data_IF_775466009534
#
_entry.id   IF_775466009534
#
_cell.length_a   1.000
_cell.length_b   1.000
_cell.length_c   1.000
_cell.angle_alpha   90.00
_cell.angle_beta   90.00
_cell.angle_gamma   90.00
#
_symmetry.space_group_name_H-M   'P 1'
#
loop_
_entity.id
_entity.type
_entity.pdbx_description
1 polymer ?
#
# COMPACT_ATOMS: atom_id res chain seq x y z
N UNK A 1 -21.26 4.74 13.66
CA UNK A 1 -20.83 4.44 12.41
C UNK A 1 -19.85 4.16 11.97
N UNK A 2 -19.30 3.24 10.84
CA UNK A 2 -17.83 2.90 10.21
C UNK A 2 -17.75 4.34 9.49
N UNK A 3 -16.22 4.71 9.50
CA UNK A 3 -15.76 5.61 8.54
C UNK A 3 -14.73 4.92 7.39
N UNK A 4 -15.47 4.87 6.27
CA UNK A 4 -14.60 4.55 4.93
C UNK A 4 -13.95 5.33 4.32
N UNK A 5 -12.72 5.25 4.13
CA UNK A 5 -11.95 6.29 3.09
C UNK A 5 -10.46 5.17 2.24
N UNK A 6 -10.55 5.71 0.74
CA UNK A 6 -9.73 5.36 0.31
C UNK A 6 -8.33 6.52 0.09
N UNK A 7 -7.32 5.83 0.54
CA UNK A 7 -5.93 7.22 0.27
C UNK A 7 -5.57 6.33 -1.06
N UNK A 8 -5.44 7.34 -2.05
CA UNK A 8 -4.31 6.94 -2.64
C UNK A 8 -2.86 7.88 -3.21
N UNK A 9 -1.51 7.70 -2.79
CA UNK A 9 -0.86 8.72 -3.01
C UNK A 9 -0.04 8.42 -4.54
N UNK A 10 0.23 9.51 -5.02
CA UNK A 10 1.19 9.45 -6.14
C UNK A 10 2.65 9.91 -5.84
N UNK A 11 3.76 9.35 -5.57
CA UNK A 11 4.89 9.31 -5.39
C UNK A 11 6.12 9.46 -6.23
N UNK A 12 6.43 10.76 -7.23
CA UNK A 12 7.02 11.12 -8.27
C UNK A 12 8.46 11.65 -8.25
N UNK A 13 9.79 10.42 -8.24
CA UNK A 13 10.91 11.18 -8.18
C UNK A 13 11.04 11.61 -9.57
N UNK A 14 11.49 13.24 -9.26
CA UNK A 14 11.61 14.21 -10.68
C UNK A 14 12.89 14.23 -10.61
N UNK A 15 13.67 13.95 -11.43
CA UNK A 15 15.01 14.51 -11.40
C UNK A 15 15.44 15.71 -12.44
N UNK A 16 15.71 17.16 -12.60
CA UNK A 16 15.20 18.30 -13.28
C UNK A 16 16.49 18.25 -14.03
N UNK A 17 17.18 17.90 -15.55
CA UNK A 17 17.68 18.52 -16.22
C UNK A 17 16.97 19.94 -17.01
N UNK A 18 17.39 21.22 -16.92
CA UNK A 18 17.08 22.14 -17.92
C UNK A 18 17.33 22.03 -19.13
N UNK A 19 16.42 22.22 -19.76
CA UNK A 19 16.27 22.19 -21.53
C UNK A 19 15.29 22.81 -21.88
N UNK A 20 15.43 24.40 -22.58
CA UNK A 20 13.94 24.99 -23.39
C UNK A 20 13.49 24.25 -24.10
N UNK A 21 12.61 24.45 -24.32
CA UNK A 21 11.81 23.94 -25.83
C UNK A 21 10.40 24.24 -25.63
N UNK A 22 9.90 24.86 -26.63
CA UNK A 22 8.61 25.37 -27.77
C UNK A 22 7.16 24.32 -27.17
N UNK A 23 5.95 25.49 -26.77
CA UNK A 23 4.93 24.57 -26.61
C UNK A 23 4.22 24.02 -27.61
N UNK A 24 3.82 22.87 -27.76
CA UNK A 24 2.50 22.45 -28.82
C UNK A 24 1.47 21.32 -27.58
N UNK A 25 0.36 21.91 -27.58
CA UNK A 25 -0.91 21.84 -26.74
C UNK A 25 -1.02 20.21 -27.75
N UNK A 26 -0.66 19.18 -27.56
CA UNK A 26 -1.15 17.83 -28.10
C UNK A 26 -2.02 17.07 -26.45
N UNK A 27 -3.31 17.07 -26.73
CA UNK A 27 -4.06 16.41 -26.02
C UNK A 27 -3.36 14.73 -25.88
N UNK A 28 -2.77 14.73 -25.13
CA UNK A 28 -1.98 12.92 -25.03
C UNK A 28 -3.16 12.59 -23.93
N UNK A 29 -4.10 11.42 -24.27
CA UNK A 29 -4.98 10.76 -23.56
C UNK A 29 -3.93 9.58 -23.26
N UNK A 30 -2.92 10.14 -21.99
CA UNK A 30 -1.89 8.62 -21.18
C UNK A 30 -2.99 7.65 -20.83
N UNK A 31 -2.88 6.66 -21.50
CA UNK A 31 -3.53 5.36 -21.28
C UNK A 31 -2.34 4.89 -19.58
N UNK A 32 -3.25 5.01 -18.95
CA UNK A 32 -2.28 5.07 -17.01
C UNK A 32 -2.39 3.50 -17.35
N UNK A 33 -1.86 2.58 -17.93
CA UNK A 33 -1.45 1.13 -17.54
C UNK A 33 -1.13 0.85 -16.12
N UNK A 34 -2.40 0.71 -15.03
CA UNK A 34 -2.01 0.40 -13.78
C UNK A 34 -1.36 -0.86 -13.61
N UNK A 35 0.04 -0.70 -13.10
CA UNK A 35 0.74 -2.05 -12.90
C UNK A 35 -0.38 -3.08 -11.58
N UNK A 36 -0.23 -4.03 -11.89
CA UNK A 36 -0.93 -5.29 -11.22
C UNK A 36 -0.37 -4.91 -9.47
N UNK A 37 -1.29 -5.38 -8.99
CA UNK A 37 -1.03 -5.02 -7.63
C UNK A 37 0.52 -6.09 -7.11
N UNK A 38 1.50 -5.63 -6.50
CA UNK A 38 2.51 -5.96 -6.23
C UNK A 38 3.20 -6.64 -5.20
N UNK A 39 1.43 -6.09 -4.10
CA UNK A 39 1.34 -7.19 -3.17
C UNK A 39 1.01 -8.49 -3.02
N UNK A 40 1.50 -9.15 -2.19
CA UNK A 40 0.61 -10.73 -2.29
C UNK A 40 -0.60 -10.40 -1.08
N UNK A 41 -1.31 -11.18 -1.46
CA UNK A 41 -2.30 -11.37 -0.77
C UNK A 41 -2.95 -9.97 0.28
N UNK A 42 -3.29 -8.91 -0.75
CA UNK A 42 -3.44 -7.55 0.01
C UNK A 42 -4.99 -7.46 0.41
N UNK A 43 -5.71 -8.24 0.53
CA UNK A 43 -7.10 -8.57 1.29
C UNK A 43 -7.07 -9.30 2.15
N UNK A 44 -5.91 -10.50 2.73
CA UNK A 44 -6.21 -11.11 3.42
C UNK A 44 -7.11 -12.89 3.15
N UNK A 45 -7.32 -13.09 1.75
CA UNK A 45 -8.33 -13.66 1.41
C UNK A 45 -7.61 -15.08 1.31
N UNK A 46 -6.18 -15.39 1.63
CA UNK A 46 -5.98 -16.31 1.65
C UNK A 46 -6.27 -17.10 3.60
N UNK A 47 -6.89 -16.39 4.09
CA UNK A 47 -7.29 -16.53 5.69
C UNK A 47 -5.87 -16.94 6.45
N UNK A 48 -5.15 -16.46 5.70
CA UNK A 48 -3.88 -16.54 6.55
C UNK A 48 -3.19 -15.15 6.50
N UNK A 49 -2.07 -14.71 7.49
CA UNK A 49 -1.56 -13.44 7.22
C UNK A 49 -0.26 -13.32 6.89
N UNK A 50 0.01 -14.83 5.94
CA UNK A 50 1.44 -14.96 5.29
C UNK A 50 0.83 -14.28 3.56
N UNK A 51 1.94 -13.60 3.20
CA UNK A 51 3.22 -13.91 3.61
C UNK A 51 3.63 -12.52 4.15
N UNK A 52 2.32 -11.80 4.46
CA UNK A 52 2.90 -10.50 5.58
C UNK A 52 3.89 -11.00 6.87
N UNK A 53 4.60 -9.98 7.20
CA UNK A 53 5.43 -10.15 8.52
C UNK A 53 4.73 -9.54 9.34
N UNK A 54 4.09 -10.00 10.61
CA UNK A 54 3.38 -9.07 11.50
C UNK A 54 4.58 -8.63 13.00
N UNK A 55 4.18 -7.76 13.12
CA UNK A 55 5.44 -6.76 14.03
C UNK A 55 4.19 -5.63 14.90
N UNK A 56 4.66 -5.13 15.50
CA UNK A 56 3.69 -4.26 16.58
C UNK A 56 3.48 -4.79 17.67
N UNK A 57 3.20 -3.90 19.04
CA UNK A 57 3.03 -4.87 20.13
C UNK A 57 1.29 -5.33 20.38
N UNK A 58 0.52 -5.08 20.08
CA UNK A 58 -0.48 -5.95 19.08
C UNK A 58 -0.10 -6.53 18.01
N UNK A 59 -0.99 -8.10 18.21
CA UNK A 59 -1.05 -8.94 17.03
C UNK A 59 -2.54 -8.43 15.92
N UNK A 60 -2.15 -8.13 14.81
CA UNK A 60 -2.76 -8.54 13.22
C UNK A 60 -3.48 -9.13 13.59
N UNK A 61 -5.15 -9.49 12.85
CA UNK A 61 -5.59 -10.93 12.65
C UNK A 61 -6.25 -10.78 11.26
N UNK A 62 -7.16 -11.41 10.78
CA UNK A 62 -8.23 -11.46 10.10
C UNK A 62 -9.40 -11.92 10.27
N UNK A 63 -10.19 -10.26 9.67
CA UNK A 63 -11.58 -10.41 10.03
C UNK A 63 -12.72 -11.04 8.71
N UNK A 64 -13.79 -11.26 8.75
CA UNK A 64 -14.63 -11.31 7.94
C UNK A 64 -15.54 -10.41 8.08
N UNK A 65 -16.06 -9.29 8.80
CA UNK A 65 -17.07 -8.19 9.10
C UNK A 65 -17.61 -8.87 10.63
N UNK A 66 -17.10 -9.58 10.63
CA UNK A 66 -17.67 -10.20 12.68
C UNK A 66 -16.91 -9.68 13.64
N UNK A 67 -16.44 -9.09 13.44
CA UNK A 67 -15.38 -8.56 14.87
C UNK A 67 -16.33 -6.76 15.33
N UNK A 68 -16.54 -6.50 14.10
CA UNK A 68 -18.06 -5.16 14.87
C UNK A 68 -18.36 -4.97 13.67
N UNK A 69 -20.14 -4.65 13.80
CA UNK A 69 -21.21 -4.66 13.14
C UNK A 69 -20.73 -3.13 12.23
N UNK A 70 -21.24 -3.81 10.77
CA UNK A 70 -20.83 -2.46 10.33
C UNK A 70 -19.65 -2.36 9.88
N UNK A 71 -18.58 -2.85 9.72
CA UNK A 71 -17.46 -3.02 9.78
C UNK A 71 -17.03 -4.13 8.53
N UNK A 72 -17.38 -4.31 7.98
CA UNK A 72 -17.46 -5.52 6.37
C UNK A 72 -16.37 -5.32 5.11
N UNK A 73 -15.63 -6.64 4.95
CA UNK A 73 -14.62 -5.98 3.83
C UNK A 73 -15.31 -5.57 2.77
N UNK A 74 -13.89 -4.52 2.26
CA UNK A 74 -14.36 -3.26 1.01
C UNK A 74 -14.57 -4.21 -0.10
N UNK A 75 -14.09 -5.37 -0.41
CA UNK A 75 -13.71 -6.51 -1.41
C UNK A 75 -13.52 -8.01 -1.20
N UNK A 76 -14.38 -8.59 -1.56
CA UNK A 76 -14.12 -10.28 -1.09
C UNK A 76 -14.69 -10.08 0.34
N UNK A 77 -14.00 -11.21 0.99
CA UNK A 77 -14.57 -11.99 2.09
C UNK A 77 -13.84 -11.93 3.39
N UNK A 78 -12.61 -11.20 3.37
CA UNK A 78 -11.67 -10.82 4.60
C UNK A 78 -11.08 -9.77 4.59
N UNK A 79 -10.72 -8.94 5.47
CA UNK A 79 -10.03 -7.94 5.78
C UNK A 79 -8.84 -8.07 7.12
N UNK A 80 -8.01 -7.32 7.21
CA UNK A 80 -7.47 -7.06 7.91
C UNK A 80 -7.31 -6.16 9.23
N UNK A 81 -7.66 -7.17 10.81
CA UNK A 81 -7.80 -6.23 11.02
C UNK A 81 -6.97 -6.00 12.48
N UNK A 82 -7.03 -4.56 13.21
CA UNK A 82 -5.37 -4.45 14.01
C UNK A 82 -5.93 -5.29 15.12
N UNK A 83 -6.65 -6.02 15.74
CA UNK A 83 -6.96 -6.27 17.07
C UNK A 83 -7.48 -5.87 18.12
N UNK A 84 -7.79 -6.43 19.43
CA UNK A 84 -8.38 -5.89 20.40
C UNK A 84 -7.34 -5.35 21.20
N UNK A 85 -6.84 -4.29 21.17
CA UNK A 85 -5.46 -4.25 22.05
C UNK A 85 -5.35 -2.56 22.15
N UNK A 86 -5.58 -2.04 23.44
CA UNK A 86 -5.69 -0.77 23.96
C UNK A 86 -4.14 -0.33 24.06
N UNK A 87 -4.38 1.17 23.47
CA UNK A 87 -3.35 1.60 23.30
C UNK A 87 -1.79 0.96 22.24
N UNK A 88 -1.99 -0.15 21.82
CA UNK A 88 -1.01 -0.52 20.85
C UNK A 88 -1.42 -0.71 19.29
N UNK A 89 0.20 -0.64 18.70
CA UNK A 89 -0.31 -0.54 17.17
C UNK A 89 0.15 -2.43 16.85
N UNK A 90 -0.66 -1.99 15.29
CA UNK A 90 -0.26 -3.95 14.88
C UNK A 90 0.14 -3.15 13.34
N UNK A 91 1.67 -3.89 13.32
CA UNK A 91 1.63 -3.60 11.99
C UNK A 91 1.60 -4.67 11.12
N UNK A 92 1.38 -4.84 9.54
CA UNK A 92 1.75 -5.65 8.07
C UNK A 92 2.75 -4.92 7.57
N UNK A 93 4.12 -6.30 7.30
CA UNK A 93 4.67 -5.67 6.33
C UNK A 93 5.36 -6.98 5.04
N UNK A 94 5.11 -6.50 3.98
CA UNK A 94 6.35 -7.13 2.79
C UNK A 94 6.98 -6.36 2.18
N UNK A 95 8.16 -7.36 1.86
CA UNK A 95 8.98 -7.07 0.87
C UNK A 95 8.65 -7.19 -0.63
N UNK A 96 9.00 -6.12 -1.65
CA UNK A 96 8.47 -6.39 -3.11
C UNK A 96 10.29 -6.30 -3.50
N UNK A 97 10.51 -7.26 -4.31
CA UNK A 97 11.43 -7.35 -4.83
C UNK A 97 11.60 -7.14 -6.67
N UNK A 98 11.79 -5.92 -7.00
CA UNK A 98 11.67 -4.95 -7.77
C UNK A 98 12.52 -5.44 -8.88
N UNK A 99 13.55 -5.79 -8.78
CA UNK A 99 15.06 -6.53 -9.77
C UNK A 99 14.57 -7.93 -9.89
N UNK A 100 14.21 -9.21 -10.72
CA UNK A 100 14.64 -10.64 -11.24
C UNK A 100 13.41 -11.26 -11.99
N UNK A 101 12.82 -10.42 -12.96
CA UNK A 101 11.73 -10.76 -13.87
C UNK A 101 10.61 -11.34 -12.77
N UNK A 102 10.46 -11.15 -11.87
CA UNK A 102 9.26 -11.53 -11.04
C UNK A 102 8.27 -10.39 -11.21
N UNK A 103 8.83 -9.07 -11.23
CA UNK A 103 8.08 -7.55 -11.36
C UNK A 103 8.58 -7.37 -12.98
N UNK A 104 9.30 -8.15 -13.43
CA UNK A 104 9.59 -7.60 -14.96
C UNK A 104 10.70 -6.06 -14.82
N UNK A 105 10.64 -5.58 -13.96
CA UNK A 105 11.92 -4.32 -13.70
C UNK A 105 13.30 -4.93 -14.16
N UNK A 106 13.83 -3.97 -15.51
CA UNK A 106 15.33 -3.80 -15.13
C UNK A 106 15.77 -2.66 -14.27
N UNK A 107 17.61 -3.03 -14.23
CA UNK A 107 18.17 -2.10 -13.46
C UNK A 107 17.89 -0.47 -14.30
N UNK A 108 18.07 -0.67 -15.85
CA UNK A 108 18.40 0.45 -16.77
C UNK A 108 16.60 1.45 -16.24
N UNK A 109 15.33 0.39 -15.95
CA UNK A 109 14.42 1.05 -16.08
C UNK A 109 14.70 1.75 -14.73
N UNK A 110 14.76 1.26 -13.42
CA UNK A 110 14.63 2.10 -12.30
C UNK A 110 15.71 2.97 -12.34
N UNK A 111 17.34 3.02 -12.95
CA UNK A 111 18.30 3.85 -13.25
C UNK A 111 17.72 4.96 -13.74
N UNK A 112 16.55 5.03 -15.01
CA UNK A 112 16.18 6.08 -15.79
C UNK A 112 15.44 7.12 -14.89
N UNK A 113 15.07 6.56 -13.57
CA UNK A 113 14.42 7.86 -12.91
C UNK A 113 12.29 8.46 -13.22
N UNK A 114 12.32 7.80 -14.07
CA UNK A 114 11.37 7.86 -15.38
C UNK A 114 9.71 6.87 -14.27
N UNK A 115 10.19 6.04 -13.71
CA UNK A 115 9.10 4.69 -12.88
C UNK A 115 8.24 5.47 -11.72
N UNK A 116 7.10 5.52 -11.60
CA UNK A 116 6.29 6.19 -10.71
C UNK A 116 5.61 5.02 -9.60
N UNK A 117 5.69 5.32 -8.49
CA UNK A 117 5.11 4.04 -7.73
C UNK A 117 3.72 4.77 -6.93
N UNK A 118 3.04 3.63 -6.83
CA UNK A 118 1.52 4.44 -6.42
C UNK A 118 1.08 3.36 -4.77
N UNK A 119 0.64 4.56 -4.42
CA UNK A 119 0.43 3.22 -3.00
C UNK A 119 -1.47 3.76 -2.94
N UNK A 120 -2.54 2.30 -2.80
CA UNK A 120 -3.39 2.76 -2.43
C UNK A 120 -3.92 2.03 -1.32
N UNK A 121 -4.66 2.14 -0.32
CA UNK A 121 -4.68 1.19 0.95
C UNK A 121 -6.65 1.70 1.18
N UNK A 122 -7.55 1.10 1.55
CA UNK A 122 -8.62 1.45 1.67
C UNK A 122 -8.60 0.73 3.54
N UNK A 123 -9.34 1.81 4.29
CA UNK A 123 -9.66 1.61 5.49
C UNK A 123 -10.79 1.48 6.19
N UNK A 124 -10.97 1.37 7.45
CA UNK A 124 -12.60 1.44 8.06
C UNK A 124 -11.46 1.54 9.62
N UNK A 125 -12.10 2.63 10.21
CA UNK A 125 -12.19 3.03 11.27
C UNK A 125 -13.29 3.03 12.12
N UNK A 126 -13.60 2.32 13.44
CA UNK A 126 -14.84 1.94 14.12
C UNK A 126 -14.71 3.45 15.43
N UNK A 127 -15.54 4.72 15.34
CA UNK A 127 -15.44 6.05 15.98
C UNK A 127 -16.50 5.22 17.30
N UNK A 128 -16.88 4.61 17.44
CA UNK A 128 -18.15 4.29 18.77
C UNK A 128 -17.12 4.57 20.26
N UNK A 129 -15.72 5.24 20.20
CA UNK A 129 -14.92 5.60 21.29
C UNK A 129 -14.28 6.36 21.30
N UNK A 130 -14.17 7.62 22.58
CA UNK A 130 -12.88 8.84 21.69
C UNK A 130 -11.88 8.74 21.58
N UNK A 131 -11.47 7.96 20.97
CA UNK A 131 -10.17 7.25 20.27
C UNK A 131 -10.61 6.60 18.94
N UNK A 132 -10.04 7.11 18.06
CA UNK A 132 -10.47 6.55 16.65
C UNK A 132 -9.77 5.93 15.97
N UNK A 133 -9.69 4.57 15.81
CA UNK A 133 -8.95 3.56 15.68
C UNK A 133 -8.68 4.56 14.26
N UNK A 134 -7.34 4.61 13.55
CA UNK A 134 -5.91 4.77 12.49
C UNK A 134 -5.89 4.06 11.74
N UNK A 135 -5.60 3.66 10.57
CA UNK A 135 -4.44 2.89 9.80
C UNK A 135 -3.68 3.74 9.25
N UNK A 136 -2.35 3.70 8.78
CA UNK A 136 -1.28 4.44 8.24
C UNK A 136 -0.63 3.58 7.20
N UNK A 137 -0.19 3.76 6.36
CA UNK A 137 1.05 3.45 5.49
C UNK A 137 2.15 3.99 5.66
N UNK A 138 3.14 3.55 5.37
CA UNK A 138 4.75 3.52 4.92
C UNK A 138 5.58 3.11 3.76
N UNK A 139 6.04 3.86 2.85
CA UNK A 139 6.59 3.52 1.88
C UNK A 139 8.20 3.53 1.98
N UNK A 140 9.05 2.06 1.83
CA UNK A 140 10.63 2.59 2.02
C UNK A 140 11.28 1.61 1.01
N UNK A 141 11.92 2.58 0.38
CA UNK A 141 12.81 2.01 -0.98
C UNK A 141 14.26 1.35 -0.28
N UNK A 142 14.63 0.73 -0.66
CA UNK A 142 15.80 0.07 0.22
C UNK A 142 16.72 -0.92 -1.05
N UNK A 143 18.39 -0.73 -0.50
CA UNK A 143 18.97 -1.30 -2.33
C UNK A 143 18.81 -2.74 -1.81
N UNK A 144 18.93 -3.64 -2.33
CA UNK A 144 19.48 -5.38 -2.30
C UNK A 144 20.39 -5.32 -0.84
N UNK A 145 21.16 -4.76 -0.11
CA UNK A 145 21.35 -4.76 0.79
C UNK A 145 20.36 -4.57 2.15
N UNK A 146 19.36 -3.92 1.55
CA UNK A 146 18.31 -3.86 2.45
C UNK A 146 18.43 -2.28 3.31
N UNK A 147 19.35 -1.65 2.87
CA UNK A 147 19.50 -0.64 3.54
C UNK A 147 18.33 0.51 2.72
N UNK A 148 18.46 1.38 3.51
CA UNK A 148 17.74 2.61 3.14
C UNK A 148 18.30 3.51 2.22
N UNK A 149 17.46 4.16 1.30
CA UNK A 149 17.90 4.97 0.29
C UNK A 149 17.03 5.98 0.55
#
# INVERSE_FOLDING_TARGET
SPNSTITTTIITLITTTMTTTQSTTLTESTIRITPSNLLINPGAEYGSLLPWITGGTCIATIDNGSARSGCNPHSGTKQFFGGNCNDSNSTLTQSVLLLNDTQGYTVAQLDSGNLSTYISFYQQSWSGSLAMDKAQISLIFRTLNKTLI
#
